data_IF_667953198048
#
_entry.id   IF_667953198048
#
_cell.length_a   1.000
_cell.length_b   1.000
_cell.length_c   1.000
_cell.angle_alpha   90.00
_cell.angle_beta   90.00
_cell.angle_gamma   90.00
#
_symmetry.space_group_name_H-M   'P 1'
#
loop_
_entity.id
_entity.type
_entity.pdbx_description
1 polymer ?
#
# COMPACT_ATOMS: atom_id res chain seq x y z
N UNK A 1 -13.25 -10.13 -18.50
CA UNK A 1 -13.88 -9.02 -17.42
C UNK A 1 -12.66 -7.57 -17.89
N UNK A 2 -13.52 -6.86 -18.32
CA UNK A 2 -12.68 -5.26 -18.57
C UNK A 2 -12.38 -5.18 -17.68
N UNK A 3 -10.92 -4.76 -18.10
CA UNK A 3 -9.94 -4.21 -16.48
C UNK A 3 -10.16 -2.78 -16.62
N UNK A 4 -10.55 -2.29 -15.51
CA UNK A 4 -11.16 -1.06 -14.86
C UNK A 4 -10.29 -0.32 -14.08
N UNK A 5 -9.15 -0.86 -14.24
CA UNK A 5 -7.93 0.02 -13.31
C UNK A 5 -7.58 1.69 -13.63
N UNK A 6 -8.01 2.45 -12.64
CA UNK A 6 -7.31 3.65 -13.27
C UNK A 6 -5.68 3.86 -13.89
N UNK A 7 -5.26 3.24 -14.52
CA UNK A 7 -3.87 2.96 -14.60
C UNK A 7 -3.55 2.85 -16.46
N UNK A 8 -2.84 3.79 -17.06
CA UNK A 8 -2.30 3.56 -17.89
C UNK A 8 -1.06 2.96 -18.45
N UNK A 9 -1.28 2.10 -19.22
CA UNK A 9 0.07 1.37 -19.35
C UNK A 9 0.44 0.97 -20.70
N UNK A 10 1.54 1.36 -20.93
CA UNK A 10 2.56 1.07 -22.43
C UNK A 10 3.68 0.57 -22.37
N UNK A 11 4.75 0.23 -23.60
CA UNK A 11 5.89 -0.25 -23.53
C UNK A 11 7.06 0.07 -22.59
N UNK A 12 6.63 1.25 -22.36
CA UNK A 12 7.51 2.43 -21.85
C UNK A 12 7.37 2.86 -20.60
N UNK A 13 6.09 3.21 -20.26
CA UNK A 13 5.30 3.56 -19.01
C UNK A 13 4.23 3.10 -18.76
N UNK A 14 3.89 3.53 -16.78
CA UNK A 14 2.63 2.99 -16.28
C UNK A 14 2.77 4.08 -15.36
N UNK A 15 1.56 4.87 -15.42
CA UNK A 15 0.88 5.12 -14.61
C UNK A 15 -0.36 5.39 -14.66
N UNK A 16 -0.85 6.12 -13.12
CA UNK A 16 -2.37 5.75 -12.37
C UNK A 16 -2.35 6.28 -11.10
N UNK A 17 -3.30 5.83 -10.66
CA UNK A 17 -3.78 6.00 -9.34
C UNK A 17 -3.62 4.65 -8.59
N UNK A 18 -3.36 4.91 -7.27
CA UNK A 18 -3.49 3.93 -6.05
C UNK A 18 -3.52 3.97 -5.01
N UNK A 19 -4.35 3.47 -4.09
CA UNK A 19 -4.25 3.29 -2.57
C UNK A 19 -3.71 2.34 -1.80
N UNK A 20 -3.42 2.72 -1.11
CA UNK A 20 -2.18 1.51 0.07
C UNK A 20 -2.97 1.78 1.71
N UNK A 21 -3.05 0.68 2.60
CA UNK A 21 -3.27 1.10 4.02
C UNK A 21 -2.28 1.05 4.96
N UNK A 22 -2.68 1.88 5.81
CA UNK A 22 -1.63 2.12 6.79
C UNK A 22 -2.67 0.90 7.83
N UNK A 23 -1.78 0.20 8.23
CA UNK A 23 -2.65 -0.70 9.46
C UNK A 23 -2.05 -0.92 10.27
N UNK A 24 -2.28 0.06 11.75
CA UNK A 24 -1.30 -0.24 13.18
C UNK A 24 -2.18 -1.23 14.05
N UNK A 25 -1.26 -1.77 14.66
CA UNK A 25 -1.69 -2.56 15.84
C UNK A 25 -0.44 -2.18 16.99
N UNK A 26 -0.84 -1.82 17.99
CA UNK A 26 0.31 -2.07 19.67
C UNK A 26 1.57 -1.48 18.61
N UNK A 27 1.32 -0.19 17.94
CA UNK A 27 2.97 0.27 17.50
C UNK A 27 3.32 -0.29 16.51
N UNK A 28 2.79 -1.40 15.72
CA UNK A 28 3.33 -2.62 14.62
C UNK A 28 2.74 -1.73 13.30
N UNK A 29 3.38 -1.61 12.40
CA UNK A 29 2.52 -1.96 11.26
C UNK A 29 2.69 -3.16 10.30
N UNK A 30 1.30 -3.41 9.74
CA UNK A 30 1.12 -4.55 9.01
C UNK A 30 1.81 -4.79 7.55
N UNK A 31 2.90 -5.10 7.11
CA UNK A 31 3.49 -5.08 6.17
C UNK A 31 3.37 -6.15 5.11
N UNK A 32 3.44 -6.26 3.95
CA UNK A 32 3.28 -7.74 2.99
C UNK A 32 4.62 -7.72 3.10
N UNK A 33 5.07 -9.03 2.75
CA UNK A 33 6.60 -9.26 2.48
C UNK A 33 6.62 -9.95 1.25
N UNK A 34 7.74 -9.80 0.10
CA UNK A 34 7.53 -10.80 -1.24
C UNK A 34 8.84 -11.03 -1.28
N UNK A 35 9.11 -12.45 -0.84
CA UNK A 35 10.34 -12.99 -0.71
C UNK A 35 11.37 -13.06 -2.03
N UNK A 36 10.06 -13.33 -3.27
CA UNK A 36 10.75 -13.21 -5.20
C UNK A 36 11.70 -11.84 -5.16
N UNK A 37 11.16 -10.45 -4.07
CA UNK A 37 11.62 -9.03 -4.80
C UNK A 37 12.22 -8.82 -3.71
N UNK A 38 12.51 -9.69 -2.34
CA UNK A 38 13.33 -8.80 -1.38
C UNK A 38 12.98 -7.27 -0.31
N UNK A 39 11.55 -7.41 -0.61
CA UNK A 39 11.00 -6.33 -0.56
C UNK A 39 9.16 -6.22 0.47
N UNK A 40 9.36 -5.36 1.54
CA UNK A 40 8.21 -4.47 1.97
C UNK A 40 7.40 -4.04 1.70
N UNK A 41 5.62 -4.24 1.37
CA UNK A 41 5.15 -3.01 1.14
C UNK A 41 4.09 -3.03 1.54
N UNK A 42 3.18 -2.30 1.60
CA UNK A 42 2.03 -1.93 2.74
C UNK A 42 0.95 -2.47 1.54
N UNK A 43 -0.33 -3.19 1.74
CA UNK A 43 -1.44 -3.25 1.52
C UNK A 43 -2.26 -2.32 0.70
N UNK A 44 -2.01 -3.04 -0.72
CA UNK A 44 -3.20 -1.90 -1.83
C UNK A 44 -3.27 -2.16 -2.99
N UNK A 45 -3.39 -1.05 -4.26
CA UNK A 45 -3.40 -1.56 -5.58
C UNK A 45 -4.11 -0.51 -6.36
N UNK A 46 -4.88 -0.50 -7.43
CA UNK A 46 -5.04 0.44 -8.42
C UNK A 46 -6.09 0.94 -7.86
N UNK A 47 -6.62 2.39 -7.90
CA UNK A 47 -8.06 2.54 -7.95
C UNK A 47 -8.50 2.61 -9.15
N UNK A 48 -9.71 1.93 -9.31
CA UNK A 48 -10.79 1.47 -10.23
C UNK A 48 -11.27 2.83 -10.76
N UNK A 49 -11.89 2.82 -12.27
CA UNK A 49 -12.54 4.09 -12.62
C UNK A 49 -13.95 4.21 -11.93
N UNK A 50 -14.64 5.30 -11.69
CA UNK A 50 -15.39 5.32 -10.76
C UNK A 50 -15.32 4.82 -9.23
N UNK A 51 -14.32 4.44 -8.88
CA UNK A 51 -14.68 4.31 -7.41
C UNK A 51 -13.70 5.49 -6.54
N UNK A 52 -13.92 5.62 -5.44
CA UNK A 52 -13.88 6.86 -4.56
C UNK A 52 -12.67 5.72 -3.69
N UNK A 53 -11.25 6.66 -3.28
CA UNK A 53 -9.75 6.50 -2.80
C UNK A 53 -10.21 5.37 -1.94
N UNK A 54 -11.61 5.75 -0.58
CA UNK A 54 -11.97 5.19 0.36
C UNK A 54 -12.72 3.99 0.67
N UNK A 55 -13.45 3.61 -0.76
CA UNK A 55 -13.52 2.43 -0.92
C UNK A 55 -12.97 1.36 -1.74
N UNK A 56 -12.23 1.92 -2.53
CA UNK A 56 -11.07 1.32 -2.93
C UNK A 56 -9.89 0.75 -1.68
N UNK A 57 -9.66 1.39 -0.91
CA UNK A 57 -8.93 0.65 0.30
C UNK A 57 -9.14 -0.49 0.62
N UNK A 58 -10.54 -0.21 0.88
CA UNK A 58 -11.44 -1.57 2.24
C UNK A 58 -11.52 -2.47 0.56
N UNK A 59 -11.84 -2.34 -0.59
CA UNK A 59 -11.94 -3.44 -1.37
C UNK A 59 -10.13 -4.04 -1.53
N UNK A 60 -9.06 -3.24 -1.32
CA UNK A 60 -8.01 -4.06 -1.74
C UNK A 60 -7.43 -4.71 -0.42
N UNK A 61 -7.71 -4.00 0.51
CA UNK A 61 -7.92 -4.79 2.09
C UNK A 61 -8.51 -6.10 2.15
N UNK A 62 -9.70 -6.14 1.78
CA UNK A 62 -10.25 -7.38 1.59
C UNK A 62 -9.76 -8.67 0.58
N UNK A 63 -9.18 -8.00 -0.76
CA UNK A 63 -8.82 -9.12 -1.26
C UNK A 63 -7.80 -9.38 -1.18
N UNK A 64 -6.60 -8.43 -0.71
CA UNK A 64 -5.11 -8.74 -0.27
C UNK A 64 -4.83 -9.68 0.87
N UNK A 65 -5.88 -9.57 2.14
CA UNK A 65 -6.10 -10.22 3.26
C UNK A 65 -6.91 -10.85 3.76
N UNK A 66 -8.36 -10.72 3.03
CA UNK A 66 -9.45 -11.20 3.45
C UNK A 66 -10.50 -10.84 4.48
N UNK A 67 -10.47 -9.70 4.51
CA UNK A 67 -10.66 -9.09 6.06
C UNK A 67 -11.24 -7.76 5.69
N UNK A 68 -13.00 -7.79 6.45
CA UNK A 68 -13.31 -6.64 6.14
C UNK A 68 -12.68 -5.38 7.24
N UNK A 69 -12.77 -4.28 6.75
CA UNK A 69 -11.95 -3.30 7.38
C UNK A 69 -12.89 -1.87 7.28
N UNK A 70 -12.13 -1.20 8.63
CA UNK A 70 -12.66 0.36 8.75
C UNK A 70 -11.44 1.58 8.05
N UNK A 71 -11.98 2.31 7.49
CA UNK A 71 -11.29 3.10 7.14
C UNK A 71 -11.00 3.98 7.86
N UNK A 72 -10.11 4.76 8.05
CA UNK A 72 -9.83 6.19 8.79
C UNK A 72 -9.83 7.70 8.32
N UNK A 73 -8.47 8.11 8.98
CA UNK A 73 -8.37 9.45 7.87
C UNK A 73 -7.01 8.77 6.86
N UNK A 74 -7.51 9.80 5.97
CA UNK A 74 -6.49 10.44 4.52
C UNK A 74 -5.14 10.35 4.99
N UNK A 75 -4.16 9.95 5.65
CA UNK A 75 -2.45 9.95 5.54
C UNK A 75 -2.11 10.66 4.95
N UNK A 76 -1.72 10.39 4.17
CA UNK A 76 -0.67 10.89 3.12
C UNK A 76 -1.46 11.01 1.25
N UNK A 77 -0.93 11.81 0.34
CA UNK A 77 -0.60 11.58 -0.82
C UNK A 77 0.76 11.56 -1.33
N UNK A 78 0.59 10.91 -2.03
CA UNK A 78 2.17 10.27 -2.75
C UNK A 78 2.50 10.53 -4.05
N UNK A 79 3.22 11.67 -5.01
CA UNK A 79 3.73 11.13 -6.19
C UNK A 79 5.08 10.62 -6.21
N UNK A 80 4.66 9.41 -6.74
CA UNK A 80 6.21 8.92 -6.99
C UNK A 80 5.87 8.36 -8.58
N UNK A 81 7.59 8.76 -8.55
CA UNK A 81 8.28 8.44 -9.83
C UNK A 81 9.49 7.61 -9.75
N UNK A 82 9.43 6.73 -10.58
CA UNK A 82 10.97 5.69 -10.23
C UNK A 82 11.28 4.84 -11.81
N UNK A 83 11.97 4.31 -12.37
CA UNK A 83 12.41 3.76 -12.91
C UNK A 83 12.90 2.18 -12.87
N UNK A 84 12.04 1.51 -13.36
CA UNK A 84 12.83 -0.16 -13.24
C UNK A 84 13.21 -0.40 -15.03
N UNK A 85 14.51 -0.51 -15.18
CA UNK A 85 15.41 -0.54 -16.14
C UNK A 85 15.03 0.59 -17.42
N UNK A 86 14.23 0.45 -18.50
CA UNK A 86 13.66 1.30 -19.86
C UNK A 86 12.25 1.98 -19.36
N UNK A 87 11.67 1.25 -18.42
CA UNK A 87 10.38 1.48 -17.99
C UNK A 87 10.25 2.27 -16.98
N UNK A 88 9.26 3.43 -17.02
CA UNK A 88 8.93 4.96 -16.26
C UNK A 88 7.90 4.15 -15.49
N UNK A 89 7.52 4.43 -14.32
CA UNK A 89 6.40 4.11 -13.54
C UNK A 89 6.22 5.96 -12.78
N UNK A 90 5.06 6.41 -12.83
CA UNK A 90 4.61 7.12 -12.18
C UNK A 90 3.48 7.18 -11.61
N UNK A 91 2.53 7.29 -10.16
CA UNK A 91 1.91 7.37 -9.51
C UNK A 91 1.23 8.25 -8.66
N UNK A 92 0.51 8.66 -8.51
CA UNK A 92 -0.30 9.24 -7.21
C UNK A 92 -1.29 7.98 -6.45
N UNK A 93 -0.59 8.25 -4.82
CA UNK A 93 -1.20 6.84 -4.32
C UNK A 93 -1.42 7.87 -2.83
N UNK A 94 -2.72 7.62 -2.25
CA UNK A 94 -3.53 7.78 -1.38
C UNK A 94 -3.28 6.64 -0.40
N UNK A 95 -2.56 7.07 1.22
CA UNK A 95 -2.60 6.06 2.14
C UNK A 95 -3.49 6.60 2.91
N UNK A 96 -4.24 5.77 3.01
CA UNK A 96 -5.44 5.67 4.53
C UNK A 96 -4.83 4.64 5.68
N UNK A 97 -5.39 5.58 6.86
CA UNK A 97 -5.08 4.81 8.04
C UNK A 97 -6.27 3.50 7.89
N UNK A 98 -6.39 2.68 8.34
CA UNK A 98 -7.50 1.51 8.49
C UNK A 98 -7.27 0.48 9.49
N UNK A 99 -7.97 -0.08 10.53
CA UNK A 99 -8.68 -1.18 11.24
C UNK A 99 -9.12 -2.15 10.64
N UNK A 100 -8.21 -3.11 10.62
CA UNK A 100 -8.85 -4.56 10.43
C UNK A 100 -10.00 -5.26 10.98
N UNK A 101 -11.18 -5.75 10.89
CA UNK A 101 -12.17 -6.50 11.92
C UNK A 101 -11.40 -7.43 11.63
N UNK A 102 -11.04 -7.73 12.47
CA UNK A 102 -10.31 -9.62 12.95
C UNK A 102 -9.15 -9.26 12.74
N UNK A 103 -8.32 -10.74 12.72
CA UNK A 103 -7.12 -10.70 12.78
C UNK A 103 -6.16 -11.11 11.76
N UNK A 104 -5.54 -10.59 11.20
CA UNK A 104 -4.65 -11.03 9.82
C UNK A 104 -4.03 -12.42 9.63
N UNK A 105 -3.99 -12.94 8.87
CA UNK A 105 -3.61 -14.30 8.75
C UNK A 105 -1.96 -13.95 8.35
N UNK A 106 -1.01 -15.08 8.63
CA UNK A 106 0.46 -15.16 8.63
C UNK A 106 1.05 -15.10 7.36
N UNK A 107 0.27 -15.35 6.63
CA UNK A 107 0.58 -15.67 4.93
C UNK A 107 -1.09 -15.55 3.98
N UNK A 108 -0.81 -15.21 2.72
CA UNK A 108 -1.58 -15.24 1.80
C UNK A 108 -1.43 -15.95 -0.03
N UNK A 109 -1.63 -17.13 -0.32
CA UNK A 109 -1.19 -17.37 -1.68
C UNK A 109 -2.07 -16.81 -2.76
N UNK A 110 -0.99 -15.94 -3.51
CA UNK A 110 -1.49 -15.20 -4.94
C UNK A 110 -0.87 -15.96 -6.17
N UNK A 111 -1.92 -16.88 -6.81
CA UNK A 111 -1.27 -17.35 -7.84
C UNK A 111 0.03 -18.56 -7.49
N UNK A 112 0.90 -18.22 -7.62
CA UNK A 112 2.01 -19.43 -7.95
C UNK A 112 3.16 -18.83 -6.23
N UNK A 113 2.85 -17.29 -5.80
CA UNK A 113 3.04 -16.60 -5.17
C UNK A 113 2.76 -16.63 -3.98
N UNK A 114 3.82 -17.22 -2.65
CA UNK A 114 3.37 -17.02 -1.67
C UNK A 114 3.70 -15.32 -0.71
N UNK A 115 2.11 -14.55 -0.17
CA UNK A 115 3.08 -13.40 0.47
C UNK A 115 2.86 -13.89 1.93
N UNK A 116 3.66 -12.92 2.42
CA UNK A 116 3.69 -13.19 3.90
C UNK A 116 3.50 -11.74 4.47
N UNK A 117 2.88 -11.69 5.46
CA UNK A 117 2.25 -10.56 6.54
C UNK A 117 3.27 -10.28 7.56
N UNK A 118 3.83 -9.27 7.69
CA UNK A 118 5.21 -9.19 8.78
C UNK A 118 4.12 -8.11 9.71
N UNK A 119 3.94 -8.22 11.14
CA UNK A 119 3.88 -6.97 11.59
C UNK A 119 5.20 -6.44 12.44
N UNK A 120 5.45 -5.11 11.47
CA UNK A 120 7.13 -4.71 11.83
C UNK A 120 6.76 -3.27 13.00
N UNK A 121 7.64 -3.72 14.18
CA UNK A 121 7.13 -2.18 15.08
C UNK A 121 7.82 -0.68 14.43
N UNK A 122 7.09 0.07 14.20
CA UNK A 122 7.16 1.09 13.60
C UNK A 122 8.82 1.68 13.45
N UNK A 123 8.78 1.72 14.33
CA UNK A 123 10.55 2.32 14.96
C UNK A 123 11.77 1.39 14.04
N UNK A 124 11.06 0.13 13.49
CA UNK A 124 12.52 -0.50 13.00
C UNK A 124 12.60 -0.14 11.53
N UNK A 125 10.99 0.38 10.89
CA UNK A 125 11.13 0.34 9.51
C UNK A 125 11.88 1.29 8.91
N UNK A 126 12.79 2.11 9.65
CA UNK A 126 14.45 2.11 9.10
C UNK A 126 15.40 1.27 8.68
N UNK A 127 15.31 -0.04 8.77
CA UNK A 127 16.29 -1.36 8.87
C UNK A 127 15.51 -2.11 7.84
N UNK A 128 14.59 -1.94 6.93
CA UNK A 128 14.39 -2.53 5.77
C UNK A 128 14.27 -2.20 4.68
N UNK A 129 13.88 -2.17 3.95
CA UNK A 129 13.69 -1.65 2.37
C UNK A 129 12.03 -1.84 2.37
N UNK A 130 11.55 -1.17 2.84
CA UNK A 130 9.81 -0.75 2.70
C UNK A 130 9.55 0.65 1.76
N UNK A 131 8.42 0.32 1.33
CA UNK A 131 8.11 1.14 -0.18
C UNK A 131 6.69 1.55 0.73
N UNK A 132 6.31 3.33 0.72
CA UNK A 132 7.31 4.08 0.70
C UNK A 132 7.98 4.29 1.92
N UNK A 133 9.42 4.29 1.21
CA UNK A 133 10.16 4.68 2.48
C UNK A 133 10.17 5.62 3.72
N UNK A 134 9.85 7.05 2.92
CA UNK A 134 9.82 8.10 3.66
C UNK A 134 8.72 7.43 5.06
N UNK A 135 7.74 7.02 5.33
CA UNK A 135 7.10 5.56 6.24
C UNK A 135 7.91 5.82 7.50
N UNK A 136 9.46 5.64 7.35
CA UNK A 136 10.31 4.78 8.25
C UNK A 136 10.61 5.91 9.31
N UNK A 137 10.57 6.91 8.66
CA UNK A 137 10.76 8.66 9.58
C UNK A 137 9.60 9.48 9.74
N UNK A 138 8.75 9.55 8.95
CA UNK A 138 7.24 9.84 9.03
C UNK A 138 5.91 9.72 9.75
N UNK A 139 5.68 8.48 9.33
CA UNK A 139 4.74 7.57 10.56
C UNK A 139 4.89 7.82 11.88
N UNK A 140 6.25 7.95 12.87
CA UNK A 140 5.87 8.07 14.22
C UNK A 140 5.86 9.63 14.14
N UNK A 141 5.70 10.73 13.75
CA UNK A 141 5.36 11.66 13.95
C UNK A 141 4.21 12.39 13.15
N UNK A 142 3.57 11.59 12.47
CA UNK A 142 2.38 11.88 11.66
C UNK A 142 1.53 13.07 12.32
N UNK A 143 1.14 14.35 11.48
CA UNK A 143 0.81 15.89 12.33
C UNK A 143 -0.96 15.63 12.12
N UNK A 144 -1.34 14.63 11.97
CA UNK A 144 -2.72 14.22 12.62
C UNK A 144 -3.80 15.19 11.26
N UNK A 145 -2.67 15.71 10.36
CA UNK A 145 -3.72 15.87 8.99
C UNK A 145 -2.71 15.16 7.68
N UNK A 146 -3.62 15.52 6.52
CA UNK A 146 -3.16 15.09 5.42
C UNK A 146 -1.77 15.51 4.91
N UNK A 147 -0.55 14.95 4.44
CA UNK A 147 0.49 15.21 4.15
C UNK A 147 1.15 14.72 2.55
N UNK A 148 1.38 15.96 1.91
CA UNK A 148 1.84 15.65 0.56
C UNK A 148 3.47 15.56 0.52
N UNK A 149 3.79 14.26 0.02
CA UNK A 149 4.74 13.89 -0.65
C UNK A 149 5.03 13.88 -1.99
N UNK A 150 6.40 14.43 -2.41
CA UNK A 150 6.76 14.21 -3.34
C UNK A 150 8.54 13.55 -3.83
#
# INVERSE_FOLDING_TARGET
MKNRDFRVRDQLETFGVRVSALIIENQKLLLIYAPHLYKYYLPGGALQVGEDSNKAVAREVLEEIGLHSQVGDLAYIVENQFNIKRHHYHSVEFLYFVNLLGQAPESIKEGTHKRHFVWLPIKELTKIDCNPNFLAQDLIEWPGHVVHKI
#
